data_IF_297606866485
#
_entry.id   IF_297606866485
#
_cell.length_a   1.000
_cell.length_b   1.000
_cell.length_c   1.000
_cell.angle_alpha   90.00
_cell.angle_beta   90.00
_cell.angle_gamma   90.00
#
_symmetry.space_group_name_H-M   'P 1'
#
loop_
_entity.id
_entity.type
_entity.pdbx_description
1 polymer ?
#
# COMPACT_ATOMS: atom_id res chain seq x y z
N UNK A 1 4.10 -11.67 14.50
CA UNK A 1 4.97 -12.88 14.58
C UNK A 1 4.83 -14.12 13.34
N UNK A 2 5.11 -13.88 12.41
CA UNK A 2 4.76 -14.68 11.22
C UNK A 2 5.87 -15.92 11.41
N UNK A 3 7.04 -15.84 11.19
CA UNK A 3 8.08 -16.50 10.74
C UNK A 3 8.27 -17.83 12.00
N UNK A 4 7.29 -17.91 13.23
CA UNK A 4 7.01 -19.57 13.82
C UNK A 4 6.25 -20.74 12.97
N UNK A 5 4.98 -19.77 12.45
CA UNK A 5 4.30 -20.62 12.02
C UNK A 5 5.02 -20.84 10.29
N UNK A 6 5.16 -20.15 9.77
CA UNK A 6 5.55 -20.63 8.33
C UNK A 6 6.98 -21.63 8.39
N UNK A 7 7.47 -21.59 9.24
CA UNK A 7 9.00 -22.74 10.12
C UNK A 7 8.40 -24.03 10.16
N UNK A 8 7.07 -23.76 10.94
CA UNK A 8 5.85 -25.35 11.25
C UNK A 8 5.47 -25.97 10.16
N UNK A 9 4.65 -25.22 9.59
CA UNK A 9 4.03 -25.98 8.10
C UNK A 9 5.01 -25.78 7.17
N UNK A 10 6.39 -25.50 6.98
CA UNK A 10 7.51 -25.63 6.05
C UNK A 10 8.21 -27.42 6.50
N UNK A 11 8.13 -27.54 8.09
CA UNK A 11 8.62 -28.85 8.31
C UNK A 11 7.72 -30.35 7.79
N UNK A 12 6.12 -29.93 7.47
CA UNK A 12 5.29 -30.77 7.49
C UNK A 12 5.06 -31.21 6.22
N UNK A 13 5.25 -30.75 5.24
CA UNK A 13 5.19 -31.02 3.88
C UNK A 13 6.25 -30.95 2.82
N UNK A 14 5.87 -32.08 2.24
CA UNK A 14 7.12 -32.60 1.17
C UNK A 14 7.33 -31.87 -0.04
N UNK A 15 6.61 -30.86 -0.30
CA UNK A 15 6.54 -29.60 -1.17
C UNK A 15 7.80 -28.61 -0.65
N UNK A 16 7.83 -28.59 0.46
CA UNK A 16 8.84 -27.20 0.92
C UNK A 16 8.30 -26.08 1.38
N UNK A 17 6.84 -26.08 1.43
CA UNK A 17 6.14 -24.51 1.77
C UNK A 17 5.92 -24.18 1.06
N UNK A 18 6.01 -24.38 -0.42
CA UNK A 18 5.73 -22.73 -1.22
C UNK A 18 3.72 -22.97 -1.55
N UNK A 19 3.39 -23.97 -1.20
CA UNK A 19 1.95 -24.08 -1.62
C UNK A 19 1.25 -23.34 -0.81
N UNK A 20 1.76 -23.43 0.70
CA UNK A 20 1.51 -22.71 2.05
C UNK A 20 1.82 -21.22 1.59
N UNK A 21 2.70 -20.96 1.30
CA UNK A 21 3.13 -19.30 1.19
C UNK A 21 2.49 -18.86 -0.25
N UNK A 22 1.95 -19.50 -0.82
CA UNK A 22 0.90 -18.72 -2.37
C UNK A 22 -0.15 -19.05 -1.64
N UNK A 23 -0.89 -19.89 -0.48
CA UNK A 23 -2.27 -20.08 -0.15
C UNK A 23 -2.34 -18.64 1.19
N UNK A 24 -1.37 -18.59 1.81
CA UNK A 24 -1.31 -17.26 2.76
C UNK A 24 -0.89 -15.72 2.19
N UNK A 25 -0.10 -15.66 0.78
CA UNK A 25 -0.45 -14.71 0.11
C UNK A 25 -1.68 -14.21 -0.06
N UNK A 26 -2.23 -14.99 -1.13
CA UNK A 26 -3.35 -14.75 -1.79
C UNK A 26 -4.52 -14.48 -0.48
N UNK A 27 -4.40 -15.15 0.88
CA UNK A 27 -5.36 -14.75 1.86
C UNK A 27 -4.99 -13.29 2.48
N UNK A 28 -4.12 -13.18 2.71
CA UNK A 28 -3.78 -11.66 2.92
C UNK A 28 -4.15 -10.34 1.90
N UNK A 29 -3.49 -11.12 0.43
CA UNK A 29 -3.56 -10.19 -0.17
C UNK A 29 -5.90 -10.09 -0.44
N UNK A 30 -6.20 -10.84 -0.37
CA UNK A 30 -7.52 -10.96 -0.42
C UNK A 30 -8.10 -10.45 1.01
N UNK A 31 -8.23 -10.62 1.92
CA UNK A 31 -8.32 -9.81 3.26
C UNK A 31 -7.60 -8.18 3.11
N UNK A 32 -6.71 -7.54 2.84
CA UNK A 32 -6.33 -6.32 2.50
C UNK A 32 -6.99 -5.56 1.41
N UNK A 33 -7.53 -6.22 0.01
CA UNK A 33 -7.80 -5.54 -0.42
C UNK A 33 -9.31 -5.96 0.06
N UNK A 34 -10.07 -6.35 1.15
CA UNK A 34 -11.10 -6.03 1.24
C UNK A 34 -11.55 -5.53 2.22
N UNK A 35 -10.15 -5.21 3.38
CA UNK A 35 -10.10 -4.28 4.59
C UNK A 35 -9.81 -2.69 3.75
N UNK A 36 -9.10 -2.51 2.94
CA UNK A 36 -9.29 -1.49 2.08
C UNK A 36 -10.13 -1.18 1.69
N UNK A 37 -11.38 -2.11 0.81
CA UNK A 37 -11.99 -1.55 0.10
C UNK A 37 -13.07 -1.03 1.23
N UNK A 38 -13.35 -1.51 2.36
CA UNK A 38 -14.02 -1.16 3.34
C UNK A 38 -13.95 0.08 3.88
N UNK A 39 -12.86 0.00 4.28
CA UNK A 39 -12.24 1.47 4.43
C UNK A 39 -12.32 2.73 3.72
N UNK A 40 -12.04 2.44 2.37
CA UNK A 40 -12.46 3.61 1.25
C UNK A 40 -13.88 3.26 1.49
N UNK A 41 -14.93 2.20 1.50
CA UNK A 41 -16.08 2.75 1.37
C UNK A 41 -16.58 3.88 2.88
N UNK A 42 -16.28 3.03 3.89
CA UNK A 42 -16.03 3.86 5.50
C UNK A 42 -15.53 5.31 5.92
N UNK A 43 -15.11 5.54 4.79
CA UNK A 43 -14.40 6.83 4.38
C UNK A 43 -15.22 8.23 5.41
N UNK A 44 -16.41 8.73 4.38
CA UNK A 44 -17.30 9.47 5.47
C UNK A 44 -17.76 9.10 7.11
N UNK A 45 -17.30 7.95 7.06
CA UNK A 45 -17.47 7.66 8.79
C UNK A 45 -16.71 7.64 9.61
N UNK A 46 -15.71 7.54 8.74
CA UNK A 46 -13.98 7.47 9.56
C UNK A 46 -13.77 9.39 9.90
N UNK A 47 -14.53 9.89 9.52
CA UNK A 47 -14.78 11.21 8.74
C UNK A 47 -14.98 11.73 9.96
N UNK A 48 -16.92 11.62 10.24
CA UNK A 48 -17.30 11.85 11.54
C UNK A 48 -16.90 11.39 12.75
N UNK A 49 -16.00 10.54 12.55
CA UNK A 49 -15.58 9.81 13.90
C UNK A 49 -14.43 10.97 14.49
N UNK A 50 -13.81 11.47 13.11
CA UNK A 50 -12.53 12.00 14.13
C UNK A 50 -12.83 13.57 13.85
N UNK A 51 -13.57 14.20 13.21
CA UNK A 51 -14.04 15.75 13.47
C UNK A 51 -15.31 16.34 12.96
N UNK A 52 -15.53 17.35 14.24
CA UNK A 52 -16.83 17.89 13.78
C UNK A 52 -17.22 18.97 12.24
N UNK A 53 -16.00 18.33 10.97
CA UNK A 53 -16.07 19.06 10.13
C UNK A 53 -17.80 18.74 9.49
N UNK A 54 -17.94 20.08 8.67
CA UNK A 54 -19.38 20.03 8.04
C UNK A 54 -19.05 20.72 6.77
N UNK A 55 -20.27 20.42 6.01
CA UNK A 55 -20.07 21.30 4.71
C UNK A 55 -19.01 20.70 3.64
N UNK A 56 -18.24 21.74 2.89
CA UNK A 56 -17.52 21.71 1.54
C UNK A 56 -16.06 21.36 2.85
N UNK A 57 -15.48 21.48 4.23
CA UNK A 57 -14.44 20.88 4.31
C UNK A 57 -14.54 19.30 4.79
N UNK A 58 -15.84 19.09 5.19
CA UNK A 58 -16.09 17.45 5.37
C UNK A 58 -16.04 16.45 3.98
N UNK A 59 -16.61 17.21 3.24
CA UNK A 59 -16.50 16.43 1.29
C UNK A 59 -15.17 16.65 0.83
N UNK A 60 -14.58 17.48 1.61
CA UNK A 60 -12.73 17.92 1.07
C UNK A 60 -11.87 16.81 1.55
N UNK A 61 -12.68 16.34 3.10
CA UNK A 61 -11.56 15.74 4.09
C UNK A 61 -11.76 13.89 3.54
N UNK A 62 -13.13 13.58 3.27
CA UNK A 62 -13.79 12.76 2.59
C UNK A 62 -13.26 12.10 1.28
N UNK A 63 -13.30 13.20 0.59
CA UNK A 63 -12.26 13.21 -0.86
C UNK A 63 -11.37 12.48 -0.64
N UNK A 64 -10.18 13.48 -0.09
CA UNK A 64 -8.97 13.30 0.21
C UNK A 64 -8.73 11.76 1.19
N UNK A 65 -9.66 11.48 1.95
CA UNK A 65 -9.55 10.22 2.73
C UNK A 65 -9.92 9.12 1.75
N UNK A 66 -10.45 8.92 0.31
CA UNK A 66 -10.70 7.87 -0.67
C UNK A 66 -9.29 8.34 -1.49
N UNK A 67 -8.78 9.03 -1.23
CA UNK A 67 -7.94 9.04 -2.23
C UNK A 67 -6.50 8.19 -1.98
N UNK A 68 -6.48 8.57 -0.45
CA UNK A 68 -4.92 7.81 0.76
C UNK A 68 -5.67 6.50 0.77
N UNK A 69 -6.58 6.40 1.55
CA UNK A 69 -7.12 5.01 1.84
C UNK A 69 -6.43 3.84 1.16
N UNK A 70 -6.78 4.21 -0.31
CA UNK A 70 -6.18 2.86 -0.89
C UNK A 70 -4.58 2.54 -0.97
N UNK A 71 -3.56 3.26 -0.10
CA UNK A 71 -2.54 2.93 0.20
C UNK A 71 -2.12 1.90 0.89
N UNK A 72 -3.51 1.71 2.00
CA UNK A 72 -3.46 0.77 3.21
C UNK A 72 -2.75 -0.82 2.35
N UNK A 73 -3.73 -1.31 1.27
CA UNK A 73 -3.18 -2.28 0.62
C UNK A 73 -1.70 -2.19 0.72
N UNK A 74 -0.79 -1.46 -0.26
CA UNK A 74 0.41 -1.18 -0.63
C UNK A 74 1.25 -1.26 0.32
N UNK A 75 0.79 -0.77 1.78
CA UNK A 75 1.53 -1.03 2.98
C UNK A 75 1.58 -2.61 3.49
N UNK A 76 0.09 -2.87 3.16
CA UNK A 76 0.09 -4.48 3.87
C UNK A 76 0.78 -5.65 2.66
N UNK A 77 0.92 -5.15 1.42
CA UNK A 77 1.57 -5.89 0.23
C UNK A 77 3.37 -5.97 0.52
N UNK A 78 3.54 -4.69 1.10
CA UNK A 78 5.04 -4.01 1.03
C UNK A 78 5.64 -4.81 2.35
N UNK A 79 4.54 -4.70 3.18
CA UNK A 79 5.41 -5.57 4.82
C UNK A 79 5.14 -7.15 4.52
N UNK A 80 4.26 -8.05 3.83
CA UNK A 80 3.89 -9.08 3.58
C UNK A 80 5.38 -9.78 2.47
N UNK A 81 5.32 -8.86 1.35
CA UNK A 81 6.64 -8.93 0.36
C UNK A 81 8.09 -9.26 1.36
N UNK A 82 8.30 -7.91 2.07
CA UNK A 82 9.00 -8.02 2.91
C UNK A 82 9.39 -8.67 4.26
N UNK A 83 8.97 -9.52 4.71
CA UNK A 83 8.76 -10.86 5.50
C UNK A 83 9.46 -11.99 4.56
N UNK A 84 8.97 -12.19 3.78
CA UNK A 84 9.19 -13.45 2.49
C UNK A 84 10.52 -12.86 2.34
N UNK A 85 10.86 -11.62 1.98
CA UNK A 85 12.50 -11.28 1.53
C UNK A 85 13.60 -11.52 2.53
N UNK A 86 12.97 -10.93 3.71
CA UNK A 86 13.77 -10.71 5.20
C UNK A 86 13.98 -12.81 5.23
N UNK A 87 13.50 -13.43 5.00
CA UNK A 87 13.49 -14.84 5.23
C UNK A 87 14.45 -15.48 4.24
N UNK A 88 14.40 -14.82 3.46
CA UNK A 88 15.52 -15.30 2.43
C UNK A 88 17.06 -14.21 2.28
N UNK A 89 17.13 -13.76 3.40
CA UNK A 89 18.41 -12.86 3.83
C UNK A 89 18.69 -11.92 2.62
N UNK A 90 17.26 -11.38 1.81
CA UNK A 90 17.04 -9.68 1.01
C UNK A 90 16.71 -8.84 1.86
N UNK A 91 17.71 -8.31 2.42
CA UNK A 91 16.91 -7.14 3.19
C UNK A 91 17.42 -5.88 2.73
N UNK A 92 18.62 -6.32 1.43
CA UNK A 92 19.02 -4.52 0.76
C UNK A 92 17.40 -4.08 0.09
N UNK A 93 16.80 -4.40 -0.58
CA UNK A 93 15.39 -4.46 -1.30
C UNK A 93 14.88 -3.65 -0.35
N UNK A 94 14.26 -3.88 0.78
CA UNK A 94 13.04 -3.01 1.75
C UNK A 94 13.69 -1.92 2.35
N UNK A 95 15.31 -1.79 2.45
CA UNK A 95 15.84 -0.81 2.49
C UNK A 95 15.79 0.01 1.37
N UNK A 96 16.31 -0.05 0.45
CA UNK A 96 16.25 1.06 -0.66
C UNK A 96 14.79 1.53 -0.99
N UNK A 97 13.81 0.67 -1.13
CA UNK A 97 12.33 1.21 -1.51
C UNK A 97 11.66 2.32 -0.59
N UNK A 98 11.56 2.20 0.29
CA UNK A 98 11.41 3.75 0.87
C UNK A 98 12.12 5.21 0.45
N UNK A 99 13.21 5.05 -0.17
CA UNK A 99 13.81 6.31 -1.15
C UNK A 99 13.43 6.29 -1.86
N UNK A 100 12.68 5.13 -2.53
CA UNK A 100 12.07 5.26 -4.24
C UNK A 100 11.10 6.13 -3.99
N UNK A 101 10.14 5.73 -2.78
CA UNK A 101 8.80 6.51 -2.55
C UNK A 101 8.96 8.03 -2.17
N UNK A 102 10.20 8.05 -1.43
CA UNK A 102 10.44 9.45 -1.04
C UNK A 102 10.68 10.74 -2.08
N UNK A 103 11.27 9.95 -3.31
CA UNK A 103 11.70 10.50 -4.80
C UNK A 103 10.50 10.83 -5.42
N UNK A 104 9.09 9.81 -5.06
CA UNK A 104 7.98 10.28 -5.60
C UNK A 104 7.33 11.30 -5.13
N UNK A 105 7.12 11.32 -3.49
CA UNK A 105 6.54 12.01 -3.04
C UNK A 105 7.35 13.22 -3.17
N UNK A 106 8.59 13.59 -3.60
CA UNK A 106 9.38 15.03 -3.65
C UNK A 106 9.21 15.44 -5.43
N UNK A 107 8.72 14.54 -5.86
CA UNK A 107 7.95 15.15 -7.60
C UNK A 107 6.96 15.16 -7.92
N UNK A 108 5.79 14.21 -6.64
CA UNK A 108 4.70 15.00 -6.73
C UNK A 108 4.05 16.23 -5.81
N UNK A 109 5.22 16.74 -4.85
CA UNK A 109 4.79 18.34 -4.32
C UNK A 109 5.59 18.68 -5.32
N UNK A 110 6.94 18.91 -6.04
CA UNK A 110 7.35 19.71 -7.00
C UNK A 110 6.67 19.95 -8.13
N UNK A 111 5.88 19.28 -8.50
CA UNK A 111 4.75 19.35 -9.69
C UNK A 111 3.75 19.66 -8.79
N UNK A 112 3.01 19.73 -7.72
CA UNK A 112 2.28 20.91 -7.06
C UNK A 112 2.48 22.04 -6.87
N UNK A 113 3.74 22.12 -6.44
CA UNK A 113 4.15 23.97 -6.18
C UNK A 113 4.08 24.10 -7.64
N UNK A 114 4.74 23.77 -9.20
CA UNK A 114 4.84 24.10 -10.20
C UNK A 114 3.44 24.34 -11.22
N UNK A 115 2.14 23.51 -10.52
CA UNK A 115 1.11 24.39 -10.83
C UNK A 115 0.04 24.92 -10.03
N UNK A 116 0.53 25.16 -8.49
CA UNK A 116 0.10 26.45 -7.88
C UNK A 116 0.77 27.69 -8.33
N UNK A 117 1.60 27.61 -9.28
CA UNK A 117 2.20 29.12 -9.04
C UNK A 117 0.88 30.34 -10.01
N UNK A 118 -0.35 29.99 -10.22
CA UNK A 118 -1.60 30.97 -10.27
C UNK A 118 -2.65 30.90 -9.63
N UNK A 119 -2.69 30.44 -8.46
CA UNK A 119 -3.19 30.51 -7.76
C UNK A 119 -3.39 32.12 -7.06
N UNK A 120 -3.23 33.05 -7.00
CA UNK A 120 -3.16 34.12 -6.39
C UNK A 120 -4.67 34.67 -5.49
N UNK A 121 -5.30 33.52 -4.91
CA UNK A 121 -6.74 33.62 -4.28
C UNK A 121 -6.39 32.20 -3.06
N UNK A 122 -5.56 32.66 -2.01
CA UNK A 122 -5.46 31.62 -0.98
C UNK A 122 -7.46 31.64 -0.95
N UNK A 123 -7.29 30.28 -0.38
CA UNK A 123 -8.31 29.37 -0.23
C UNK A 123 -9.55 28.57 -0.41
N UNK A 124 -9.26 28.12 -2.29
CA UNK A 124 -9.71 26.71 -2.59
C UNK A 124 -8.48 26.03 -3.37
N UNK A 125 -8.25 24.70 -2.57
CA UNK A 125 -7.37 23.62 -3.18
C UNK A 125 -8.53 23.31 -4.45
N UNK A 126 -7.87 23.28 -5.40
CA UNK A 126 -8.62 22.56 -6.67
C UNK A 126 -8.99 21.12 -6.70
N UNK A 127 -10.09 20.60 -7.05
CA UNK A 127 -9.77 18.85 -7.31
C UNK A 127 -8.53 18.17 -7.96
N UNK A 128 -8.13 19.04 -8.79
CA UNK A 128 -7.21 18.63 -9.73
C UNK A 128 -5.65 18.22 -8.78
N UNK A 129 -5.64 19.42 -7.68
CA UNK A 129 -4.50 19.18 -6.51
C UNK A 129 -4.77 18.31 -5.70
N UNK A 130 -6.30 18.13 -5.10
CA UNK A 130 -6.64 17.29 -4.44
C UNK A 130 -6.29 15.78 -4.87
N UNK A 131 -6.37 15.78 -6.23
CA UNK A 131 -6.18 14.33 -6.36
C UNK A 131 -4.60 13.94 -6.73
N UNK A 132 -3.63 15.10 -7.08
CA UNK A 132 -2.83 14.82 -7.01
C UNK A 132 -1.84 14.62 -5.90
N UNK A 133 -2.34 14.97 -4.45
CA UNK A 133 -1.80 15.08 -3.30
C UNK A 133 -2.18 13.64 -2.94
N UNK A 134 -3.16 13.60 -2.97
CA UNK A 134 -4.18 11.51 -2.81
C UNK A 134 -3.40 10.67 -3.67
N UNK A 135 -3.74 10.82 -4.65
CA UNK A 135 -3.44 9.92 -5.65
C UNK A 135 -1.84 9.67 -5.83
N UNK A 136 -0.82 11.07 -5.87
CA UNK A 136 0.44 10.76 -5.71
C UNK A 136 0.98 10.32 -4.53
N UNK A 137 0.87 10.41 -3.61
CA UNK A 137 1.16 9.75 -2.37
C UNK A 137 1.05 8.39 -2.55
N UNK A 138 -0.43 8.08 -2.58
CA UNK A 138 -0.39 6.42 -3.26
C UNK A 138 0.19 5.75 -3.95
N UNK A 139 0.62 6.71 -4.78
CA UNK A 139 1.35 6.57 -6.02
C UNK A 139 3.25 5.99 -5.83
N UNK A 140 3.03 7.03 -4.29
CA UNK A 140 4.43 6.71 -3.88
C UNK A 140 4.57 5.55 -3.21
N UNK A 141 4.00 4.97 -2.27
CA UNK A 141 3.69 3.61 -1.81
C UNK A 141 3.08 2.75 -2.75
N UNK A 142 2.92 2.81 -3.72
CA UNK A 142 2.67 1.42 -4.92
C UNK A 142 3.74 1.55 -5.54
N UNK A 143 4.48 2.81 -6.11
CA UNK A 143 6.16 2.35 -6.84
C UNK A 143 6.83 1.48 -5.27
N UNK A 144 6.96 2.23 -4.26
CA UNK A 144 7.94 1.41 -2.72
C UNK A 144 7.71 0.00 -2.85
N UNK A 145 5.87 -0.44 -3.10
CA UNK A 145 5.89 -1.81 -2.80
C UNK A 145 6.18 -3.23 -4.54
N UNK A 146 5.83 -2.15 -5.29
CA UNK A 146 6.50 -2.41 -6.84
C UNK A 146 7.69 -3.10 -7.11
N UNK A 147 8.62 -2.08 -6.50
CA UNK A 147 9.80 -1.96 -6.79
C UNK A 147 10.84 -3.59 -5.87
N UNK A 148 9.62 -4.34 -4.57
CA UNK A 148 10.70 -5.56 -4.40
C UNK A 148 10.36 -6.42 -5.45
N UNK A 149 8.94 -6.42 -6.38
CA UNK A 149 8.53 -7.33 -6.88
C UNK A 149 10.18 -8.09 -7.95
N UNK A 150 11.15 -7.45 -8.77
CA UNK A 150 11.99 -7.45 -9.02
C UNK A 150 13.27 -8.43 -8.44
N UNK A 151 13.66 -8.57 -7.26
CA UNK A 151 14.12 -8.92 -5.72
C UNK A 151 13.36 -10.36 -5.77
N UNK A 152 12.39 -10.18 -5.82
CA UNK A 152 11.11 -11.64 -5.26
C UNK A 152 11.23 -12.81 -5.88
N UNK A 153 11.26 -11.90 -7.65
CA UNK A 153 11.69 -13.12 -8.38
C UNK A 153 12.83 -13.66 -8.44
N UNK A 154 13.84 -12.37 -8.24
CA UNK A 154 15.52 -12.95 -8.10
C UNK A 154 15.88 -13.85 -7.27
N UNK A 155 15.16 -13.78 -5.91
CA UNK A 155 15.04 -14.14 -4.67
C UNK A 155 14.17 -16.16 -5.29
N UNK A 156 13.92 -16.13 -6.28
CA UNK A 156 13.46 -17.23 -7.03
C UNK A 156 11.95 -17.57 -6.20
N UNK A 157 11.38 -16.61 -5.72
CA UNK A 157 9.85 -16.88 -5.69
C UNK A 157 9.04 -16.17 -6.23
N UNK A 158 8.59 -17.19 -7.15
CA UNK A 158 6.98 -17.63 -8.39
C UNK A 158 5.72 -17.38 -7.60
N UNK A 159 5.16 -16.24 -7.57
CA UNK A 159 3.78 -16.02 -6.99
C UNK A 159 3.15 -16.79 -7.62
N UNK A 160 2.57 -17.91 -7.38
CA UNK A 160 0.98 -18.61 -8.11
C UNK A 160 -0.32 -18.08 -6.79
N UNK A 161 -1.15 -17.59 -7.93
CA UNK A 161 -2.28 -17.22 -6.72
C UNK A 161 -3.26 -18.90 -6.80
N UNK A 162 -3.65 -19.43 -5.50
CA UNK A 162 -4.03 -20.30 -6.07
C UNK A 162 -5.56 -19.74 -4.75
N UNK A 163 -6.36 -20.09 -4.96
CA UNK A 163 -7.85 -19.97 -4.19
C UNK A 163 -8.46 -21.50 -3.64
N UNK A 164 -7.60 -22.24 -3.62
CA UNK A 164 -7.92 -23.92 -3.22
C UNK A 164 -7.48 -23.95 -1.49
N UNK A 165 -8.52 -23.57 -0.77
CA UNK A 165 -8.50 -23.87 0.74
C UNK A 165 -8.72 -24.90 1.42
N UNK A 166 -7.97 -26.09 1.00
CA UNK A 166 -7.41 -27.17 1.22
C UNK A 166 -6.99 -27.23 1.88
#
# INVERSE_FOLDING_TARGET
>A
VFVPELVRAAKEHTDGGAAYTDRLLTLCLVALTAITAVAVLAAPWIVSAYTDYTGAQRDLTVALGRYCLPQILFYGVFTVLGQVLNARDRFGAMMWTPVLNNVVVIAVFGLYLAIADSAGSAGAVSDGQLLLLGMGSTAGIAVQALALLPTLRAAGFQWRPRFDWR
#
